data_IF_190301232461
#
_entry.id   IF_190301232461
#
_cell.length_a   1.000
_cell.length_b   1.000
_cell.length_c   1.000
_cell.angle_alpha   90.00
_cell.angle_beta   90.00
_cell.angle_gamma   90.00
#
_symmetry.space_group_name_H-M   'P 1'
#
loop_
_entity.id
_entity.type
_entity.pdbx_description
1 polymer ?
#
# COMPACT_ATOMS: atom_id res chain seq x y z
N UNK A 1 -12.87 13.06 -27.92
CA UNK A 1 -13.01 14.38 -26.97
C UNK A 1 -12.02 14.57 -25.57
N UNK A 2 -12.02 13.58 -24.96
CA UNK A 2 -10.96 14.20 -23.76
C UNK A 2 -9.70 13.72 -24.02
N UNK A 3 -9.14 12.72 -24.93
CA UNK A 3 -7.55 12.65 -24.85
C UNK A 3 -7.30 14.02 -26.20
N UNK A 4 -7.92 14.71 -26.96
CA UNK A 4 -7.79 15.69 -27.63
C UNK A 4 -7.02 17.30 -26.99
N UNK A 5 -8.08 17.14 -26.06
CA UNK A 5 -8.66 18.39 -24.92
C UNK A 5 -7.39 18.19 -23.90
N UNK A 6 -6.99 17.14 -23.81
CA UNK A 6 -5.94 16.90 -22.85
C UNK A 6 -4.28 16.99 -23.07
N UNK A 7 -4.53 15.84 -24.53
CA UNK A 7 -2.73 16.47 -25.07
C UNK A 7 -2.51 18.07 -25.88
N UNK A 8 -3.96 18.71 -25.95
CA UNK A 8 -3.71 20.07 -26.08
C UNK A 8 -3.46 20.93 -25.09
N UNK A 9 -3.98 20.39 -23.93
CA UNK A 9 -3.48 21.02 -22.40
C UNK A 9 -1.60 20.81 -22.40
N UNK A 10 -1.41 19.72 -22.48
CA UNK A 10 -0.40 19.21 -22.16
C UNK A 10 0.83 19.95 -22.52
N UNK A 11 0.23 20.47 -23.98
CA UNK A 11 1.47 21.26 -24.64
C UNK A 11 2.26 22.44 -24.24
N UNK A 12 0.48 23.12 -23.89
CA UNK A 12 0.37 24.61 -23.20
C UNK A 12 1.91 24.13 -21.49
N UNK A 13 2.05 23.03 -21.12
CA UNK A 13 2.64 22.99 -20.28
C UNK A 13 4.18 21.98 -20.19
N UNK A 14 4.42 22.29 -21.49
CA UNK A 14 5.60 21.15 -22.26
C UNK A 14 5.50 19.57 -21.51
N UNK A 15 4.78 18.99 -21.20
CA UNK A 15 3.88 17.98 -20.52
C UNK A 15 4.20 17.18 -21.93
N UNK A 16 4.90 16.15 -21.89
CA UNK A 16 4.40 15.01 -22.68
C UNK A 16 3.14 13.95 -23.64
N UNK A 17 2.64 14.50 -24.71
CA UNK A 17 1.15 13.84 -25.50
C UNK A 17 1.04 12.69 -24.95
N UNK A 18 -0.29 12.01 -24.68
CA UNK A 18 -0.06 10.40 -24.07
C UNK A 18 -1.29 9.80 -25.73
N UNK A 19 -1.20 8.61 -25.50
CA UNK A 19 -1.61 7.71 -26.74
C UNK A 19 -2.74 7.93 -26.28
N UNK A 20 -4.40 7.43 -27.16
CA UNK A 20 -5.65 7.39 -27.16
C UNK A 20 -5.95 6.02 -25.96
N UNK A 21 -5.01 5.56 -26.20
CA UNK A 21 -4.40 4.15 -25.09
C UNK A 21 -4.65 4.66 -23.77
N UNK A 22 -3.78 5.06 -23.91
CA UNK A 22 -2.82 5.23 -22.04
C UNK A 22 -4.03 5.92 -21.33
N UNK A 23 -4.48 7.18 -22.31
CA UNK A 23 -5.58 8.96 -21.87
C UNK A 23 -6.67 7.73 -21.57
N UNK A 24 -7.61 6.51 -21.98
CA UNK A 24 -8.64 6.14 -21.78
C UNK A 24 -8.63 5.51 -20.55
N UNK A 25 -6.86 4.51 -20.45
CA UNK A 25 -6.53 4.23 -19.15
C UNK A 25 -6.66 4.77 -17.87
N UNK A 26 -5.90 5.86 -18.09
CA UNK A 26 -5.98 6.61 -16.86
C UNK A 26 -6.99 7.51 -16.61
N UNK A 27 -8.50 7.59 -17.61
CA UNK A 27 -9.45 7.91 -17.56
C UNK A 27 -10.32 7.11 -16.82
N UNK A 28 -9.91 6.14 -16.87
CA UNK A 28 -11.02 4.50 -16.29
C UNK A 28 -10.90 4.85 -15.00
N UNK A 29 -9.77 5.02 -14.42
CA UNK A 29 -9.15 4.95 -13.02
C UNK A 29 -9.22 6.76 -12.07
N UNK A 30 -9.83 7.52 -12.49
CA UNK A 30 -10.60 8.70 -11.83
C UNK A 30 -10.81 8.60 -10.90
N UNK A 31 -10.79 8.63 -9.83
CA UNK A 31 -11.59 8.58 -8.22
C UNK A 31 -11.80 10.19 -7.88
N UNK A 32 -13.19 9.96 -7.87
CA UNK A 32 -13.91 11.24 -7.38
C UNK A 32 -13.74 11.69 -6.24
N UNK A 33 -13.31 12.90 -5.86
CA UNK A 33 -12.57 13.55 -4.66
C UNK A 33 -13.75 13.98 -3.62
N UNK A 34 -14.35 14.27 -2.63
CA UNK A 34 -15.28 14.62 -1.63
C UNK A 34 -14.87 15.77 -0.86
N UNK A 35 -14.75 16.76 -0.38
CA UNK A 35 -14.13 17.56 0.39
C UNK A 35 -13.96 16.56 1.92
N UNK A 36 -15.43 16.69 2.30
CA UNK A 36 -15.81 16.55 3.29
C UNK A 36 -14.84 14.66 4.05
N UNK A 37 -14.79 13.60 3.24
CA UNK A 37 -13.89 12.63 3.38
C UNK A 37 -12.40 13.35 3.73
N UNK A 38 -12.05 14.07 3.12
CA UNK A 38 -10.41 14.81 3.23
C UNK A 38 -10.36 15.20 4.50
N UNK A 39 -11.65 15.83 5.14
CA UNK A 39 -11.38 16.39 6.33
C UNK A 39 -11.83 15.19 7.36
N UNK A 40 -12.58 14.59 7.25
CA UNK A 40 -12.81 13.00 7.79
C UNK A 40 -11.28 12.43 8.09
N UNK A 41 -10.67 12.04 7.21
CA UNK A 41 -9.51 11.54 7.70
C UNK A 41 -8.22 12.32 7.92
N UNK A 42 -8.29 13.48 7.42
CA UNK A 42 -7.62 14.22 7.93
C UNK A 42 -7.43 14.59 9.79
N UNK A 43 -8.89 14.62 10.46
CA UNK A 43 -9.24 13.87 11.85
C UNK A 43 -8.53 13.14 12.53
N UNK A 44 -8.96 11.79 11.20
CA UNK A 44 -8.56 10.44 11.81
C UNK A 44 -6.65 10.62 12.02
N UNK A 45 -6.16 10.94 11.37
CA UNK A 45 -4.17 11.19 11.18
C UNK A 45 -4.22 11.87 12.11
N UNK A 46 -4.66 13.02 12.81
CA UNK A 46 -4.75 13.65 13.86
C UNK A 46 -4.72 12.88 14.93
N UNK A 47 -6.22 11.94 15.77
CA UNK A 47 -5.79 11.02 16.48
C UNK A 47 -4.87 10.04 16.36
N UNK A 48 -4.42 9.18 15.18
CA UNK A 48 -3.76 8.47 15.73
C UNK A 48 -2.41 9.40 15.79
N UNK A 49 -1.88 10.25 15.53
CA UNK A 49 -0.29 10.61 15.40
C UNK A 49 -0.29 11.37 17.34
N UNK A 50 -1.64 11.88 17.37
CA UNK A 50 -1.44 12.16 19.19
C UNK A 50 -1.39 10.91 20.13
N UNK A 51 -1.76 9.77 19.52
CA UNK A 51 -1.42 8.28 20.18
C UNK A 51 0.42 7.90 19.81
N UNK A 52 0.73 8.49 18.90
CA UNK A 52 1.96 8.09 18.71
C UNK A 52 3.14 8.70 19.69
N UNK A 53 2.77 10.29 19.08
CA UNK A 53 3.71 11.37 20.80
C UNK A 53 3.31 10.66 22.16
N UNK A 54 2.52 10.60 22.28
CA UNK A 54 1.62 9.80 24.04
C UNK A 54 2.77 8.48 23.56
N UNK A 55 3.39 8.03 22.91
CA UNK A 55 3.91 6.78 23.69
C UNK A 55 2.96 5.51 23.32
N UNK A 56 1.25 5.58 23.17
CA UNK A 56 0.60 4.78 23.21
C UNK A 56 0.19 3.85 21.52
N UNK A 57 1.69 3.46 21.21
CA UNK A 57 1.71 2.53 20.28
C UNK A 57 0.87 1.04 19.91
N UNK A 58 0.46 0.70 21.05
CA UNK A 58 -0.76 -0.58 21.05
C UNK A 58 -1.92 -0.22 20.81
N UNK A 59 -2.27 1.12 21.05
CA UNK A 59 -3.79 1.71 20.46
C UNK A 59 -3.87 2.35 19.27
N UNK A 60 -2.62 2.09 18.19
CA UNK A 60 -2.88 2.41 16.86
C UNK A 60 -4.19 1.45 16.36
N UNK A 61 -4.62 1.63 15.33
CA UNK A 61 -5.67 0.93 14.42
C UNK A 61 -5.50 2.15 13.20
N UNK A 62 -5.71 0.66 12.10
CA UNK A 62 -6.38 1.16 11.02
C UNK A 62 -7.64 1.13 11.00
N UNK A 63 -7.79 2.45 10.19
CA UNK A 63 -8.97 3.06 9.92
C UNK A 63 -9.48 2.95 8.66
N UNK A 64 -10.68 2.46 8.75
CA UNK A 64 -11.49 2.53 7.06
C UNK A 64 -12.62 3.42 7.39
N UNK A 65 -13.39 4.34 6.81
CA UNK A 65 -14.50 5.36 6.86
C UNK A 65 -15.26 4.26 5.34
N UNK A 66 -16.24 4.11 6.09
CA UNK A 66 -17.44 3.18 5.29
C UNK A 66 -18.55 4.09 4.98
N UNK A 67 -19.11 4.09 3.34
CA UNK A 67 -20.47 4.52 3.50
C UNK A 67 -21.71 4.21 3.96
N UNK A 68 -21.50 2.64 4.36
CA UNK A 68 -22.68 2.09 5.40
C UNK A 68 -22.91 2.19 6.54
N UNK A 69 -23.68 1.19 6.91
CA UNK A 69 -23.94 1.67 8.29
C UNK A 69 -23.57 1.67 9.74
N UNK A 70 -22.06 1.96 9.29
CA UNK A 70 -21.13 2.03 10.22
C UNK A 70 -20.04 2.51 9.57
N UNK A 71 -20.25 3.99 9.72
CA UNK A 71 -19.29 5.41 9.28
C UNK A 71 -17.85 4.58 9.53
N UNK A 72 -17.31 4.20 10.31
CA UNK A 72 -16.20 4.09 10.95
C UNK A 72 -15.87 2.64 11.14
N UNK A 73 -14.99 1.86 10.44
CA UNK A 73 -14.95 0.74 10.82
C UNK A 73 -12.81 0.71 11.42
N UNK A 74 -12.52 0.41 13.11
CA UNK A 74 -11.71 0.24 12.94
C UNK A 74 -10.52 -1.52 13.69
N UNK A 75 -9.51 -1.08 12.96
CA UNK A 75 -9.24 -2.73 13.04
C UNK A 75 -7.49 -2.55 13.46
N UNK A 76 -6.96 -3.66 14.15
CA UNK A 76 -5.79 -3.50 14.82
C UNK A 76 -4.58 -3.43 13.76
N UNK A 77 -3.65 -3.15 13.74
CA UNK A 77 -2.49 -2.66 13.38
C UNK A 77 -1.95 -4.47 12.61
N UNK A 78 -1.58 -4.71 11.64
CA UNK A 78 -1.06 -5.70 11.42
C UNK A 78 0.92 -6.12 12.06
N UNK A 79 1.20 -7.02 11.86
CA UNK A 79 2.73 -7.33 11.84
C UNK A 79 3.47 -7.42 11.04
N UNK A 80 4.51 -6.77 10.51
CA UNK A 80 5.20 -6.71 9.19
C UNK A 80 5.30 -8.26 8.32
N UNK A 81 4.83 -8.34 7.58
CA UNK A 81 4.83 -9.39 6.61
C UNK A 81 6.19 -9.63 6.38
N UNK A 82 6.26 -11.19 6.24
CA UNK A 82 7.55 -11.87 6.72
C UNK A 82 7.86 -12.15 5.23
N UNK A 83 7.50 -11.54 4.01
CA UNK A 83 8.31 -11.88 2.94
C UNK A 83 8.18 -10.31 2.56
N UNK A 84 7.73 -9.35 3.20
CA UNK A 84 7.75 -8.03 2.38
C UNK A 84 9.22 -7.27 2.09
N UNK A 85 8.90 -6.93 0.64
CA UNK A 85 10.22 -6.67 -0.10
C UNK A 85 10.63 -5.32 -0.39
N UNK A 86 9.60 -4.57 1.06
CA UNK A 86 10.22 -3.23 1.11
C UNK A 86 11.29 -3.12 2.90
N UNK A 87 10.06 -4.03 3.37
CA UNK A 87 11.12 -3.79 5.33
C UNK A 87 11.20 -4.95 5.63
N UNK A 88 11.00 -6.46 5.13
CA UNK A 88 11.96 -7.86 5.01
C UNK A 88 13.22 -7.50 4.65
N UNK A 89 14.05 -8.81 5.19
CA UNK A 89 15.15 -9.24 4.14
C UNK A 89 14.79 -10.37 2.99
N UNK A 90 14.29 -9.76 1.86
CA UNK A 90 13.97 -10.20 0.65
C UNK A 90 14.88 -10.28 0.15
N UNK A 91 14.78 -11.68 -1.31
CA UNK A 91 15.47 -12.10 -1.78
C UNK A 91 14.42 -12.18 -3.13
N UNK A 92 14.58 -12.16 -4.31
CA UNK A 92 13.76 -12.24 -5.76
C UNK A 92 14.47 -12.76 -6.48
N UNK A 93 13.84 -14.04 -7.12
CA UNK A 93 14.80 -14.55 -8.38
C UNK A 93 14.20 -13.96 -9.69
N UNK A 94 15.27 -13.49 -10.21
CA UNK A 94 14.84 -13.04 -11.89
C UNK A 94 15.51 -14.16 -12.65
N UNK A 95 14.33 -14.97 -13.36
CA UNK A 95 14.28 -15.94 -14.72
C UNK A 95 14.14 -14.84 -15.36
N UNK A 96 15.64 -14.72 -16.43
CA UNK A 96 15.64 -14.06 -17.54
C UNK A 96 16.42 -14.60 -18.84
N UNK A 97 16.56 -14.31 -19.98
CA UNK A 97 18.05 -14.66 -20.86
C UNK A 97 18.81 -13.82 -20.79
N UNK A 98 19.94 -14.18 -20.17
CA UNK A 98 21.20 -13.45 -19.61
C UNK A 98 22.12 -12.72 -20.75
N UNK A 99 22.10 -13.51 -21.91
CA UNK A 99 22.33 -13.65 -23.20
C UNK A 99 21.85 -12.58 -23.87
N UNK A 100 20.84 -12.18 -24.08
CA UNK A 100 19.63 -11.52 -24.75
C UNK A 100 19.42 -10.09 -23.68
N UNK A 101 19.66 -10.07 -22.84
CA UNK A 101 19.17 -8.94 -21.47
C UNK A 101 20.41 -7.99 -21.62
N UNK A 102 19.72 -7.03 -21.68
CA UNK A 102 21.04 -5.48 -21.62
C UNK A 102 20.42 -5.65 -20.30
N UNK A 103 21.70 -4.58 -19.30
CA UNK A 103 21.93 -3.94 -17.98
C UNK A 103 20.64 -2.84 -18.10
N UNK A 104 20.67 -2.03 -19.55
CA UNK A 104 19.52 -1.28 -19.29
C UNK A 104 18.30 -1.50 -19.17
N UNK A 105 17.84 -2.53 -19.85
CA UNK A 105 16.37 -3.45 -19.67
C UNK A 105 16.40 -3.50 -18.22
N UNK A 106 17.59 -4.40 -17.66
CA UNK A 106 17.01 -4.71 -16.02
C UNK A 106 17.23 -3.56 -15.31
N UNK A 107 17.69 -2.41 -15.52
CA UNK A 107 17.75 -1.03 -14.93
C UNK A 107 16.22 -0.39 -15.06
N UNK A 108 15.83 -0.23 -16.36
CA UNK A 108 14.67 0.29 -16.87
C UNK A 108 13.46 -0.51 -16.19
N UNK A 109 13.12 -1.83 -16.36
CA UNK A 109 11.92 -2.83 -16.81
C UNK A 109 11.70 -3.44 -14.95
N UNK A 110 12.91 -3.74 -14.68
CA UNK A 110 13.04 -4.04 -13.50
C UNK A 110 13.21 -3.65 -11.99
N UNK A 111 14.29 -2.76 -11.89
CA UNK A 111 14.49 -2.49 -10.98
C UNK A 111 13.87 -0.73 -10.88
N UNK A 112 13.80 -0.19 -12.12
CA UNK A 112 13.06 1.56 -11.66
C UNK A 112 11.58 0.94 -11.35
N UNK A 113 11.14 0.53 -12.96
CA UNK A 113 9.73 0.34 -12.51
C UNK A 113 8.90 -0.77 -11.89
N UNK A 114 9.46 -1.81 -11.58
CA UNK A 114 8.69 -2.98 -10.80
C UNK A 114 9.71 -2.97 -9.52
N UNK A 115 10.59 -2.45 -8.85
CA UNK A 115 11.29 -2.40 -7.49
C UNK A 115 10.52 -1.29 -7.06
N UNK A 116 10.41 -0.32 -7.75
CA UNK A 116 10.53 1.23 -7.66
C UNK A 116 11.46 1.49 -6.96
N UNK A 117 13.03 1.35 -7.49
CA UNK A 117 14.45 1.77 -6.97
C UNK A 117 14.09 3.05 -7.73
N UNK A 118 14.42 4.36 -7.17
CA UNK A 118 14.63 5.27 -7.48
C UNK A 118 16.43 5.88 -8.41
N UNK A 119 17.55 5.51 -7.57
CA UNK A 119 18.86 5.72 -8.04
C UNK A 119 19.52 4.35 -7.38
N UNK A 120 19.85 3.90 -8.58
CA UNK A 120 20.08 2.02 -8.22
C UNK A 120 21.57 2.18 -8.10
N UNK A 121 21.65 1.07 -6.63
CA UNK A 121 23.26 0.78 -7.11
C UNK A 121 23.00 -1.10 -6.93
N UNK A 122 24.16 -1.41 -8.07
CA UNK A 122 23.78 -2.55 -8.17
C UNK A 122 25.65 -3.21 -8.10
N UNK A 123 25.29 -4.37 -7.04
CA UNK A 123 26.38 -5.11 -6.57
C UNK A 123 26.72 -6.45 -6.56
N UNK A 124 27.60 -7.06 -7.46
CA UNK A 124 27.66 -8.80 -7.46
C UNK A 124 29.26 -9.20 -7.50
N UNK A 125 30.00 -9.19 -6.65
CA UNK A 125 31.53 -9.98 -6.71
C UNK A 125 32.15 -8.52 -6.80
N UNK A 126 32.68 -8.52 -8.29
CA UNK A 126 33.43 -7.46 -8.86
C UNK A 126 32.58 -7.01 -9.98
N UNK A 127 31.85 -7.30 -10.05
CA UNK A 127 30.65 -6.08 -10.59
C UNK A 127 30.36 -4.84 -9.79
N UNK A 128 30.50 -3.81 -10.49
CA UNK A 128 29.55 -3.19 -9.40
C UNK A 128 28.81 -1.55 -10.63
N UNK A 129 27.69 -0.86 -10.33
CA UNK A 129 27.27 -0.24 -11.06
C UNK A 129 26.56 0.69 -10.24
N UNK A 130 26.23 2.16 -10.37
CA UNK A 130 25.64 3.21 -9.81
C UNK A 130 25.36 4.35 -10.81
N UNK A 131 24.41 4.33 -10.02
CA UNK A 131 23.62 6.03 -10.44
C UNK A 131 23.42 7.46 -9.29
N UNK A 132 23.80 8.17 -9.51
CA UNK A 132 23.51 9.51 -8.29
C UNK A 132 24.37 10.74 -8.55
N UNK A 133 24.57 11.30 -7.98
CA UNK A 133 25.42 12.60 -7.69
C UNK A 133 25.87 12.36 -6.82
N UNK A 134 27.35 12.54 -7.41
CA UNK A 134 29.04 12.44 -6.74
C UNK A 134 29.89 11.47 -7.33
N UNK A 135 29.60 10.67 -8.60
CA UNK A 135 30.35 10.56 -9.59
C UNK A 135 31.16 10.95 -10.83
N UNK A 136 32.74 10.99 -10.95
CA UNK A 136 33.03 11.78 -11.54
C UNK A 136 32.82 11.21 -13.06
N UNK A 137 32.73 11.93 -14.15
CA UNK A 137 32.85 12.16 -15.46
C UNK A 137 33.03 10.98 -16.17
N UNK A 138 34.00 10.56 -16.11
CA UNK A 138 34.32 8.98 -16.64
C UNK A 138 34.18 7.74 -16.19
N UNK A 139 34.29 7.88 -14.31
CA UNK A 139 32.92 6.86 -13.90
C UNK A 139 31.34 6.63 -15.00
N UNK A 140 30.67 7.86 -14.69
CA UNK A 140 29.30 7.75 -15.80
C UNK A 140 29.92 7.26 -17.19
N UNK A 141 30.59 7.74 -18.05
CA UNK A 141 30.67 7.11 -18.82
C UNK A 141 31.08 5.90 -19.06
N UNK A 142 32.09 5.33 -18.44
CA UNK A 142 32.24 3.96 -17.73
C UNK A 142 31.05 2.86 -17.57
N UNK A 143 29.90 3.49 -16.62
CA UNK A 143 28.60 2.86 -16.16
C UNK A 143 27.41 3.09 -17.96
N UNK A 144 27.35 4.12 -18.69
CA UNK A 144 26.81 4.11 -19.29
C UNK A 144 27.76 3.33 -20.87
N UNK A 145 28.57 2.91 -20.43
CA UNK A 145 29.22 2.16 -21.36
C UNK A 145 29.10 0.34 -21.16
N UNK A 146 28.57 0.22 -19.85
CA UNK A 146 28.16 -0.89 -19.59
C UNK A 146 26.45 -1.33 -20.08
N UNK A 147 25.77 -0.45 -19.99
CA UNK A 147 24.35 -0.64 -20.01
C UNK A 147 23.52 -1.53 -21.67
N UNK A 148 24.43 -1.11 -22.40
CA UNK A 148 24.19 -1.80 -23.79
C UNK A 148 24.33 -3.16 -23.95
N UNK A 149 25.42 -3.86 -23.48
CA UNK A 149 25.70 -5.27 -22.96
C UNK A 149 24.96 -5.74 -22.08
N UNK A 150 25.07 -7.16 -22.82
CA UNK A 150 23.84 -8.16 -22.06
C UNK A 150 24.62 -8.59 -20.64
N UNK A 151 23.98 -9.44 -20.02
CA UNK A 151 23.69 -9.78 -18.43
C UNK A 151 25.21 -10.76 -18.24
N UNK A 152 25.24 -11.21 -19.04
CA UNK A 152 26.69 -12.18 -19.28
C UNK A 152 27.55 -11.91 -19.69
N UNK A 153 27.80 -10.56 -20.12
CA UNK A 153 28.94 -9.72 -20.67
C UNK A 153 29.61 -8.67 -20.02
N UNK A 154 28.96 -8.44 -18.72
CA UNK A 154 29.14 -7.72 -17.43
C UNK A 154 30.71 -7.98 -17.06
N UNK A 155 31.45 -6.90 -16.63
CA UNK A 155 32.81 -7.11 -16.11
C UNK A 155 32.61 -8.24 -14.52
N UNK A 156 33.26 -8.64 -14.14
CA UNK A 156 33.46 -9.74 -12.86
C UNK A 156 32.94 -11.19 -13.63
N UNK A 157 32.95 -11.30 -14.43
CA UNK A 157 32.48 -12.93 -14.77
C UNK A 157 30.58 -12.78 -15.39
N UNK A 158 30.18 -11.41 -15.48
CA UNK A 158 29.31 -11.06 -15.67
C UNK A 158 28.04 -12.04 -14.72
N UNK A 159 26.56 -11.54 -14.98
CA UNK A 159 25.37 -11.92 -14.24
C UNK A 159 24.60 -12.92 -15.05
N UNK A 160 25.37 -14.20 -14.15
CA UNK A 160 24.32 -15.68 -15.15
C UNK A 160 23.89 -16.51 -14.03
N UNK A 161 23.70 -17.13 -14.23
CA UNK A 161 22.60 -18.64 -13.28
C UNK A 161 23.42 -18.67 -11.95
N UNK A 162 22.92 -18.29 -11.08
CA UNK A 162 23.26 -18.39 -9.42
C UNK A 162 24.17 -16.96 -9.16
N UNK A 163 23.85 -15.70 -9.87
CA UNK A 163 24.79 -14.66 -9.57
C UNK A 163 23.47 -13.85 -8.70
N UNK A 164 24.21 -13.18 -7.18
CA UNK A 164 23.10 -13.09 -6.44
C UNK A 164 23.84 -11.26 -6.73
N UNK A 165 22.71 -10.83 -7.09
CA UNK A 165 23.17 -9.03 -7.08
C UNK A 165 22.14 -8.19 -6.49
N UNK A 166 23.07 -8.01 -5.14
CA UNK A 166 22.83 -6.49 -4.05
C UNK A 166 21.56 -5.41 -5.03
N UNK A 167 20.58 -5.36 -4.44
CA UNK A 167 20.25 -3.74 -5.22
C UNK A 167 20.17 -3.09 -3.71
N UNK A 168 20.60 -1.99 -4.36
CA UNK A 168 20.13 -0.89 -2.96
C UNK A 168 19.98 0.90 -3.48
N UNK A 169 19.24 1.18 -2.75
CA UNK A 169 18.91 2.98 -3.15
C UNK A 169 19.15 3.29 -1.78
N UNK A 170 20.08 3.61 -1.30
CA UNK A 170 20.74 4.82 -0.32
C UNK A 170 19.62 6.35 -0.05
N UNK A 171 19.02 6.91 -0.86
CA UNK A 171 18.03 7.95 -1.11
C UNK A 171 16.79 7.12 -0.49
N UNK A 172 16.12 6.15 -0.44
CA UNK A 172 15.15 5.33 -0.51
C UNK A 172 15.35 4.37 1.38
N UNK A 173 16.67 3.95 1.61
CA UNK A 173 17.19 2.82 2.26
C UNK A 173 16.84 1.59 1.71
N UNK A 174 16.43 1.17 0.93
CA UNK A 174 16.00 0.19 -0.06
C UNK A 174 17.30 -0.93 -0.11
N UNK A 175 17.44 -2.41 0.71
CA UNK A 175 17.98 -3.38 0.34
C UNK A 175 17.53 -4.59 -0.26
N UNK A 176 17.50 -4.95 -1.38
CA UNK A 176 16.47 -6.36 -1.89
C UNK A 176 18.26 -7.20 -2.47
N UNK A 177 18.23 -8.50 -2.64
CA UNK A 177 18.97 -9.63 -3.06
C UNK A 177 18.27 -10.33 -4.03
N UNK A 178 18.89 -10.02 -5.83
CA UNK A 178 18.70 -10.38 -6.68
C UNK A 178 19.02 -11.52 -7.04
N UNK A 179 18.67 -12.68 -7.18
CA UNK A 179 18.74 -13.93 -7.49
C UNK A 179 18.85 -14.13 -9.32
N UNK A 180 19.99 -14.41 -9.92
CA UNK A 180 19.56 -14.60 -11.52
C UNK A 180 19.60 -16.15 -11.78
N UNK A 181 18.63 -16.40 -13.10
CA UNK A 181 18.26 -17.51 -13.02
C UNK A 181 18.66 -17.09 -15.02
N UNK A 182 19.53 -18.40 -15.91
CA UNK A 182 19.04 -18.13 -17.18
C UNK A 182 18.22 -19.36 -17.55
N UNK A 183 17.12 -18.17 -18.57
CA UNK A 183 16.30 -19.35 -18.98
C UNK A 183 16.21 -18.84 -20.40
N UNK A 184 16.78 -19.51 -22.03
CA UNK A 184 16.62 -19.60 -22.99
C UNK A 184 15.18 -19.15 -23.94
N UNK A 185 14.34 -19.51 -23.56
CA UNK A 185 12.77 -19.96 -23.88
C UNK A 185 11.93 -19.54 -23.04
N UNK A 186 11.25 -18.27 -22.60
CA UNK A 186 9.77 -17.51 -22.81
C UNK A 186 8.76 -18.31 -22.94
N UNK A 187 7.68 -18.88 -22.21
CA UNK A 187 5.96 -18.82 -23.44
C UNK A 187 5.24 -17.58 -23.24
N UNK A 188 5.26 -16.99 -24.41
CA UNK A 188 4.51 -15.78 -24.96
C UNK A 188 3.09 -15.80 -23.57
N UNK A 189 2.18 -16.79 -23.49
CA UNK A 189 1.38 -16.42 -22.55
C UNK A 189 1.95 -16.51 -20.76
N UNK A 190 2.84 -16.90 -20.17
CA UNK A 190 3.40 -16.90 -18.90
C UNK A 190 4.37 -15.87 -18.95
N UNK A 191 5.03 -15.62 -19.43
CA UNK A 191 6.26 -14.52 -19.37
C UNK A 191 6.20 -13.41 -20.59
N UNK A 192 4.87 -12.50 -21.06
CA UNK A 192 4.95 -11.35 -22.16
C UNK A 192 5.82 -10.38 -22.28
N UNK A 193 6.80 -10.60 -20.72
CA UNK A 193 8.25 -9.52 -21.07
C UNK A 193 9.64 -9.91 -21.20
N UNK A 194 9.16 -11.42 -21.67
CA UNK A 194 10.87 -12.07 -21.76
C UNK A 194 11.30 -12.21 -20.60
N UNK A 195 10.85 -12.32 -19.38
CA UNK A 195 11.37 -12.42 -17.85
C UNK A 195 10.25 -12.77 -16.80
N UNK A 196 10.43 -13.33 -15.86
CA UNK A 196 9.78 -13.46 -14.55
C UNK A 196 10.53 -13.60 -13.44
N UNK A 197 10.05 -12.49 -12.66
CA UNK A 197 10.48 -12.41 -11.36
C UNK A 197 9.36 -13.22 -10.52
N UNK A 198 10.40 -13.73 -9.33
CA UNK A 198 9.63 -14.88 -8.79
C UNK A 198 10.21 -14.85 -7.24
N UNK A 199 9.33 -15.16 -6.09
CA UNK A 199 9.81 -14.54 -4.51
C UNK A 199 8.83 -14.88 -3.98
N UNK A 200 8.76 -14.00 -2.58
CA UNK A 200 7.32 -13.87 -1.91
C UNK A 200 6.99 -12.73 -2.14
N UNK A 201 7.18 -12.27 -2.83
CA UNK A 201 5.85 -11.20 -3.60
C UNK A 201 4.65 -11.28 -2.72
N UNK A 202 4.24 -10.56 -2.08
CA UNK A 202 2.94 -10.39 -1.69
C UNK A 202 2.21 -10.02 -2.95
N UNK A 203 1.38 -10.83 -3.47
CA UNK A 203 0.60 -10.99 -4.73
C UNK A 203 -0.05 -10.08 -4.54
N UNK A 204 -0.06 -9.11 -5.54
CA UNK A 204 -1.29 -7.91 -5.66
C UNK A 204 -2.79 -8.86 -5.88
N UNK A 205 -3.65 -8.31 -5.13
CA UNK A 205 -4.88 -8.79 -5.50
C UNK A 205 -5.29 -8.35 -6.66
N UNK A 206 -5.89 -9.87 -7.26
CA UNK A 206 -6.03 -9.60 -8.74
C UNK A 206 -7.32 -8.56 -9.38
N UNK A 207 -7.47 -8.07 -9.70
CA UNK A 207 -8.53 -7.06 -10.34
C UNK A 207 -9.75 -7.94 -10.14
N UNK A 208 -10.76 -7.23 -9.18
CA UNK A 208 -11.97 -8.20 -9.24
C UNK A 208 -12.80 -8.37 -10.43
N UNK A 209 -12.98 -9.20 -10.97
CA UNK A 209 -13.84 -9.52 -12.38
C UNK A 209 -15.47 -8.14 -12.58
N UNK A 210 -15.17 -7.26 -12.97
CA UNK A 210 -16.01 -6.27 -13.95
C UNK A 210 -17.25 -6.82 -13.75
N UNK A 211 -18.49 -6.27 -12.66
CA UNK A 211 -19.44 -7.26 -12.86
C UNK A 211 -20.81 -6.08 -12.55
N UNK A 212 -20.56 -5.33 -13.00
CA UNK A 212 -21.36 -4.31 -13.06
C UNK A 212 -22.80 -4.35 -13.99
N UNK A 213 -23.41 -5.47 -13.31
CA UNK A 213 -24.80 -5.31 -13.97
C UNK A 213 -25.76 -4.49 -14.72
N UNK A 214 -26.30 -3.99 -15.74
CA UNK A 214 -26.92 -3.61 -16.52
C UNK A 214 -27.84 -3.35 -15.74
N UNK A 215 -28.49 -2.23 -15.58
CA UNK A 215 -30.31 -1.96 -14.85
C UNK A 215 -30.97 -0.95 -15.71
N UNK A 216 -30.94 -0.89 -16.81
CA UNK A 216 -31.83 0.04 -17.84
C UNK A 216 -33.05 1.11 -17.85
N UNK A 217 -32.88 2.10 -18.28
CA UNK A 217 -33.27 3.29 -18.04
C UNK A 217 -34.96 3.11 -18.10
N UNK A 218 -35.66 3.63 -17.08
CA UNK A 218 -37.08 4.54 -17.47
C UNK A 218 -37.16 5.70 -17.64
N UNK A 219 -37.21 6.81 -18.76
CA UNK A 219 -37.92 8.50 -18.38
C UNK A 219 -39.24 8.66 -18.39
N UNK A 220 -38.97 9.63 -17.47
CA UNK A 220 -40.33 9.99 -17.50
C UNK A 220 -40.43 11.38 -16.72
N UNK A 221 -41.12 12.90 -17.03
CA UNK A 221 -41.04 13.96 -16.77
C UNK A 221 -42.11 13.94 -16.41
N UNK A 222 -41.80 15.41 -15.46
CA UNK A 222 -42.61 15.96 -14.30
C UNK A 222 -42.18 16.07 -12.78
N UNK A 223 -41.84 18.19 -13.15
CA UNK A 223 -42.45 19.02 -13.06
C UNK A 223 -42.51 19.72 -11.21
N UNK A 224 -43.00 20.75 -11.08
CA UNK A 224 -42.03 21.62 -9.65
C UNK A 224 -43.16 20.52 -8.22
N UNK A 225 -41.76 20.78 -7.12
CA UNK A 225 -42.41 20.78 -6.07
C UNK A 225 -40.91 21.37 -5.51
N UNK A 226 -40.94 22.99 -4.56
CA UNK A 226 -40.22 22.98 -3.41
C UNK A 226 -40.18 22.45 -2.21
N UNK A 227 -38.23 22.20 -1.94
CA UNK A 227 -38.26 21.22 -0.65
C UNK A 227 -37.27 22.42 0.46
N UNK A 228 -38.17 22.91 1.21
CA UNK A 228 -37.51 24.07 2.46
C UNK A 228 -36.42 23.59 2.66
N UNK A 229 -35.65 24.56 3.15
CA UNK A 229 -34.16 24.32 4.01
C UNK A 229 -34.74 25.21 5.70
N UNK A 230 -34.81 24.30 6.73
CA UNK A 230 -35.71 24.86 7.72
C UNK A 230 -34.22 25.06 8.16
N UNK A 231 -33.58 26.90 8.55
CA UNK A 231 -32.72 26.95 9.45
C UNK A 231 -32.83 27.36 10.63
N UNK A 232 -32.52 26.09 11.43
CA UNK A 232 -32.56 26.37 13.03
C UNK A 232 -31.32 27.28 13.10
N UNK A 233 -31.31 29.08 13.59
CA UNK A 233 -30.98 29.80 14.05
C UNK A 233 -30.70 29.47 15.75
N UNK A 234 -29.43 29.90 15.94
CA UNK A 234 -28.83 30.04 17.51
C UNK A 234 -29.51 30.10 18.37
N UNK A 235 -28.63 29.44 20.04
CA UNK A 235 -28.94 29.38 21.16
C UNK A 235 -28.11 29.87 21.87
N UNK A 236 -27.96 30.85 22.34
CA UNK A 236 -26.92 31.69 23.15
C UNK A 236 -26.11 30.52 23.87
N UNK A 237 -24.84 31.33 24.56
CA UNK A 237 -24.30 30.68 24.93
C UNK A 237 -24.22 30.51 26.78
N UNK A 238 -23.51 29.31 27.34
CA UNK A 238 -23.88 29.50 29.06
C UNK A 238 -22.47 29.66 29.46
N UNK A 239 -22.37 30.65 30.88
CA UNK A 239 -20.81 30.80 30.94
C UNK A 239 -20.01 29.76 31.57
N UNK A 240 -18.60 29.87 31.56
CA UNK A 240 -17.77 29.36 32.34
C UNK A 240 -17.73 29.65 33.89
N UNK A 241 -17.27 29.10 35.13
CA UNK A 241 -17.13 29.34 36.16
C UNK A 241 -16.30 27.62 36.82
N UNK A 242 -15.45 27.93 37.64
CA UNK A 242 -14.52 26.59 38.04
C UNK A 242 -14.87 26.57 39.66
N UNK A 243 -13.94 25.65 40.33
CA UNK A 243 -13.99 25.38 41.55
C UNK A 243 -14.69 25.08 43.59
N UNK A 244 -14.56 24.18 43.70
CA UNK A 244 -14.82 24.49 45.18
C UNK A 244 -15.37 23.32 46.33
N UNK A 245 -14.85 21.94 46.13
CA UNK A 245 -14.23 21.49 47.67
C UNK A 245 -15.65 21.17 48.92
N UNK A 246 -15.49 19.87 49.57
CA UNK A 246 -15.78 19.31 50.63
C UNK A 246 -17.25 18.94 51.81
N UNK A 247 -17.51 17.99 51.66
CA UNK A 247 -18.11 17.37 52.87
C UNK A 247 -19.56 17.76 53.83
N UNK A 248 -20.28 16.97 54.39
CA UNK A 248 -20.40 15.61 55.38
C UNK A 248 -21.48 14.93 55.53
N UNK A 249 -21.37 13.30 55.40
CA UNK A 249 -22.39 12.59 55.90
C UNK A 249 -23.36 12.90 56.96
N UNK A 250 -24.35 11.84 57.10
CA UNK A 250 -25.60 11.40 58.20
C UNK A 250 -26.63 10.69 57.61
N UNK A 251 -26.91 9.38 57.65
CA UNK A 251 -27.45 8.65 58.66
C UNK A 251 -29.09 8.84 59.23
N UNK A 252 -29.46 8.29 59.23
CA UNK A 252 -29.73 6.81 59.11
C UNK A 252 -31.29 6.27 58.59
N UNK A 253 -31.79 4.92 58.17
CA UNK A 253 -32.04 3.79 59.55
C UNK A 253 -32.79 2.63 58.55
N UNK A 254 -32.84 0.78 59.22
CA UNK A 254 -32.85 -0.37 58.43
C UNK A 254 -34.11 -0.49 58.15
N UNK A 255 -34.66 -1.57 57.73
CA UNK A 255 -34.31 -2.75 58.53
C UNK A 255 -34.42 -4.12 57.90
N UNK A 256 -33.40 -5.42 57.62
CA UNK A 256 -33.97 -6.68 57.41
C UNK A 256 -33.70 -7.07 55.66
N UNK A 257 -33.00 -7.96 55.73
CA UNK A 257 -32.59 -9.49 55.33
C UNK A 257 -33.90 -10.71 54.89
N UNK A 258 -33.11 -11.91 54.65
CA UNK A 258 -31.51 -12.37 54.36
C UNK A 258 -31.79 -13.16 52.91
N UNK A 259 -30.49 -14.17 52.69
CA UNK A 259 -29.04 -13.34 52.51
C UNK A 259 -28.25 -14.89 51.32
N UNK A 260 -27.01 -15.47 52.33
CA UNK A 260 -26.15 -16.07 51.78
C UNK A 260 -26.06 -16.15 50.26
N UNK A 261 -24.68 -15.29 49.95
CA UNK A 261 -23.65 -16.43 49.66
C UNK A 261 -23.30 -18.36 49.77
N UNK A 262 -22.59 -18.77 48.69
CA UNK A 262 -20.97 -18.76 48.62
C UNK A 262 -21.21 -19.43 47.55
N UNK A 263 -20.30 -19.50 45.87
CA UNK A 263 -18.94 -19.39 45.54
C UNK A 263 -18.18 -20.82 45.35
N UNK A 264 -17.85 -20.74 44.02
CA UNK A 264 -16.73 -21.52 43.33
C UNK A 264 -16.57 -22.80 43.23
N UNK A 265 -16.55 -23.03 42.13
CA UNK A 265 -15.34 -24.09 40.98
C UNK A 265 -15.50 -25.47 41.54
N UNK A 266 -15.32 -25.51 39.82
CA UNK A 266 -14.27 -26.72 39.44
C UNK A 266 -14.00 -28.28 39.76
N UNK A 267 -13.81 -29.05 38.61
CA UNK A 267 -13.74 -31.13 39.07
C UNK A 267 -14.60 -32.05 38.71
N UNK A 268 -14.18 -32.25 36.73
CA UNK A 268 -13.59 -33.05 36.30
C UNK A 268 -14.80 -34.41 36.29
N UNK A 269 -14.26 -35.14 35.06
CA UNK A 269 -14.48 -37.12 34.98
C UNK A 269 -16.33 -37.25 34.03
N UNK A 270 -15.26 -37.88 32.76
CA UNK A 270 -15.88 -38.83 31.96
C UNK A 270 -15.06 -38.68 30.96
N UNK A 271 -14.06 -40.26 30.95
CA UNK A 271 -14.47 -41.62 29.82
C UNK A 271 -14.76 -41.61 28.45
N UNK A 272 -14.15 -42.85 28.32
CA UNK A 272 -13.99 -42.92 27.10
C UNK A 272 -14.74 -43.52 26.03
N UNK A 273 -14.24 -43.42 24.97
CA UNK A 273 -14.25 -44.21 23.52
C UNK A 273 -15.77 -44.74 22.94
N UNK A 274 -15.61 -45.36 21.49
CA UNK A 274 -15.32 -44.89 20.47
C UNK A 274 -15.77 -45.60 19.22
N UNK A 275 -15.85 -44.72 18.27
CA UNK A 275 -16.20 -45.72 16.84
C UNK A 275 -15.38 -45.06 15.77
N UNK A 276 -14.62 -45.92 14.70
CA UNK A 276 -13.89 -45.77 13.85
C UNK A 276 -14.94 -45.52 12.46
N UNK A 277 -14.70 -45.01 11.22
CA UNK A 277 -13.82 -45.00 9.54
C UNK A 277 -13.27 -44.05 9.61
#
# INVERSE_FOLDING_TARGET
VVTAAANLRSDCYSIPTQSLFDAKGMAGNIVHAIATTNAQIAGLIVVEALKVLAGCLSALRGTYVQTDKRFVAMMAVEPPAVGCIACGQAQLTLRANTDAMTLEVLLAEIVKKRLAVAVPMLQCGEFFYEEGEGLEDDEVAMYQSLLKRSLAKLPGGGLVTGSIVAVKDEVQQFNLELIISHQDEFDSTDAPEGFLLSGDLPAAPAAAPDGLADGSANGGGGDDSDGDVELLEDAPPAPSAAAGSKRKRGAADATDADGKRAKADNGGGATDEPIEL
#
